data_IF_768139534003
#
_entry.id   IF_768139534003
#
_cell.length_a   1.000
_cell.length_b   1.000
_cell.length_c   1.000
_cell.angle_alpha   90.00
_cell.angle_beta   90.00
_cell.angle_gamma   90.00
#
_symmetry.space_group_name_H-M   'P 1'
#
loop_
_entity.id
_entity.type
_entity.pdbx_description
1 polymer ?
#
# COMPACT_ATOMS: atom_id res chain seq x y z
N UNK A 1 -0.17 6.53 24.66
CA UNK A 1 -1.63 6.55 23.86
C UNK A 1 -2.03 5.33 22.95
N UNK A 2 -1.39 4.54 22.67
CA UNK A 2 -2.09 3.22 21.54
C UNK A 2 -2.65 2.38 22.96
N UNK A 3 -1.62 1.92 23.83
CA UNK A 3 -1.83 1.10 25.01
C UNK A 3 -3.27 1.68 25.68
N UNK A 4 -3.36 3.00 25.74
CA UNK A 4 -4.30 3.45 26.38
C UNK A 4 -5.96 3.27 25.78
N UNK A 5 -5.82 3.50 24.19
CA UNK A 5 -6.80 3.95 23.34
C UNK A 5 -7.63 2.71 22.57
N UNK A 6 -6.69 1.52 22.50
CA UNK A 6 -7.06 0.45 22.00
C UNK A 6 -7.49 -0.39 23.12
N UNK A 7 -8.79 -0.78 23.20
CA UNK A 7 -9.95 -1.68 23.56
C UNK A 7 -10.94 -2.41 22.78
N UNK A 8 -11.03 -3.34 23.87
CA UNK A 8 -12.14 -4.21 23.25
C UNK A 8 -13.56 -3.51 22.67
N UNK A 9 -14.14 -4.26 21.35
CA UNK A 9 -15.52 -3.87 21.60
C UNK A 9 -16.31 -3.47 22.93
N UNK A 10 -16.36 -4.86 23.78
CA UNK A 10 -17.26 -4.79 24.53
C UNK A 10 -16.91 -3.45 25.96
N UNK A 11 -15.56 -3.40 26.05
CA UNK A 11 -15.20 -2.63 26.78
C UNK A 11 -15.53 -0.93 26.27
N UNK A 12 -15.24 -0.82 24.98
CA UNK A 12 -15.38 0.34 24.29
C UNK A 12 -17.30 0.69 24.44
N UNK A 13 -17.83 -0.65 24.31
CA UNK A 13 -19.24 -0.16 24.30
C UNK A 13 -19.83 -0.23 26.00
N UNK A 14 -19.35 -0.07 26.86
CA UNK A 14 -19.48 -0.45 28.15
C UNK A 14 -18.74 1.44 28.69
N UNK A 15 -17.87 1.79 28.17
CA UNK A 15 -17.48 2.55 28.49
C UNK A 15 -18.35 4.12 27.43
N UNK A 16 -19.16 3.97 26.81
CA UNK A 16 -19.93 4.73 26.34
C UNK A 16 -21.21 5.02 26.68
N UNK A 17 -21.91 3.67 27.42
CA UNK A 17 -22.92 3.50 27.80
C UNK A 17 -22.94 4.00 29.50
N UNK A 18 -21.51 4.10 30.20
CA UNK A 18 -21.80 4.01 31.37
C UNK A 18 -21.03 5.59 31.56
N UNK A 19 -19.69 5.89 31.00
CA UNK A 19 -19.05 7.39 31.14
C UNK A 19 -19.27 8.39 30.18
N UNK A 20 -19.67 7.77 28.92
CA UNK A 20 -20.03 8.54 28.26
C UNK A 20 -21.17 9.65 27.82
N UNK A 21 -22.20 9.07 28.81
CA UNK A 21 -23.39 9.95 29.08
C UNK A 21 -23.04 11.03 29.79
N UNK A 22 -22.35 10.79 31.03
CA UNK A 22 -22.15 11.62 32.20
C UNK A 22 -21.17 12.70 31.34
N UNK A 23 -20.08 12.64 30.43
CA UNK A 23 -18.72 13.04 29.83
C UNK A 23 -19.77 14.27 29.00
N UNK A 24 -20.51 13.50 28.00
CA UNK A 24 -21.62 14.64 27.17
C UNK A 24 -22.57 15.46 27.74
N UNK A 25 -22.41 15.34 28.89
CA UNK A 25 -23.82 15.48 30.41
C UNK A 25 -25.31 15.72 29.70
N UNK A 26 -25.70 14.19 28.92
CA UNK A 26 -26.76 13.78 28.42
C UNK A 26 -27.58 13.49 29.24
N UNK A 27 -27.43 13.65 30.48
CA UNK A 27 -28.46 13.31 31.91
C UNK A 27 -28.85 14.32 32.04
N UNK A 28 -28.82 16.04 31.58
CA UNK A 28 -29.50 17.16 32.66
C UNK A 28 -30.91 16.82 32.17
N UNK A 29 -31.25 17.64 33.08
CA UNK A 29 -32.65 17.77 33.45
C UNK A 29 -33.38 18.49 32.39
N UNK A 30 -32.89 19.77 32.17
CA UNK A 30 -33.45 20.47 30.26
C UNK A 30 -33.78 20.30 29.58
N UNK A 31 -33.00 18.67 29.04
CA UNK A 31 -33.45 17.95 28.14
C UNK A 31 -34.86 17.92 27.59
N UNK A 32 -35.72 18.05 28.83
CA UNK A 32 -36.74 17.80 28.69
C UNK A 32 -37.91 18.82 28.48
N UNK A 33 -37.53 20.39 28.45
CA UNK A 33 -38.10 21.40 27.93
C UNK A 33 -37.64 21.29 26.34
N UNK A 34 -37.04 20.21 25.71
CA UNK A 34 -37.18 19.99 24.15
C UNK A 34 -37.92 18.88 24.20
N UNK A 35 -38.38 17.91 24.81
CA UNK A 35 -38.92 16.58 24.63
C UNK A 35 -38.42 15.70 24.27
N UNK A 36 -36.95 16.04 24.56
CA UNK A 36 -35.64 14.76 24.15
C UNK A 36 -35.43 14.29 25.57
N UNK A 37 -35.64 12.35 24.77
CA UNK A 37 -35.47 11.81 26.30
C UNK A 37 -34.15 10.79 25.42
N UNK A 38 -33.35 10.63 26.42
CA UNK A 38 -31.94 9.80 25.79
C UNK A 38 -31.91 8.37 26.54
N UNK A 39 -31.96 7.64 26.02
CA UNK A 39 -31.53 6.02 26.26
C UNK A 39 -30.11 5.58 26.76
N UNK A 40 -30.18 5.15 28.14
CA UNK A 40 -28.72 4.83 28.28
C UNK A 40 -27.93 3.40 27.82
N UNK A 41 -28.36 3.05 26.74
CA UNK A 41 -28.06 1.63 26.40
C UNK A 41 -27.98 1.98 24.56
N UNK A 42 -26.74 1.06 23.90
CA UNK A 42 -26.43 1.47 22.37
C UNK A 42 -28.23 0.87 21.48
N UNK A 43 -27.91 1.54 20.44
CA UNK A 43 -29.01 1.44 19.16
C UNK A 43 -28.85 -0.10 18.90
N UNK A 44 -29.58 -1.23 19.21
CA UNK A 44 -30.04 -2.61 18.40
C UNK A 44 -29.99 -2.39 17.32
N UNK A 45 -29.69 -2.99 15.69
CA UNK A 45 -29.97 -3.33 14.16
C UNK A 45 -29.57 -4.45 14.20
N UNK A 46 -30.53 -4.85 13.12
CA UNK A 46 -30.07 -5.96 12.67
C UNK A 46 -29.41 -5.94 11.22
N UNK A 47 -28.17 -6.65 11.63
CA UNK A 47 -27.20 -6.67 10.62
C UNK A 47 -27.28 -7.61 9.86
N UNK A 48 -26.60 -7.84 8.27
CA UNK A 48 -26.15 -8.99 7.22
C UNK A 48 -25.01 -9.42 7.36
N UNK A 49 -24.71 -10.85 7.20
CA UNK A 49 -23.09 -11.14 7.09
C UNK A 49 -23.40 -11.71 5.39
N UNK A 50 -22.66 -11.11 4.80
CA UNK A 50 -22.31 -11.22 3.51
C UNK A 50 -21.40 -12.31 3.58
N UNK A 51 -21.79 -13.33 2.31
CA UNK A 51 -20.87 -14.48 1.89
C UNK A 51 -19.60 -14.25 1.34
N UNK A 52 -18.71 -14.45 2.35
CA UNK A 52 -16.99 -14.59 1.87
C UNK A 52 -16.62 -15.00 0.55
N UNK A 53 -16.25 -13.91 -0.28
CA UNK A 53 -15.34 -13.94 -1.90
C UNK A 53 -14.91 -15.20 -1.72
N UNK A 54 -14.35 -15.47 -2.92
CA UNK A 54 -13.37 -16.97 -3.14
C UNK A 54 -12.41 -15.90 -3.51
N UNK A 55 -10.92 -16.72 -3.76
CA UNK A 55 -9.77 -15.97 -4.25
C UNK A 55 -9.06 -16.98 -5.20
N UNK A 56 -8.87 -15.84 -6.27
CA UNK A 56 -8.55 -17.26 -7.38
C UNK A 56 -6.90 -16.68 -7.63
N UNK A 57 -6.18 -17.61 -7.47
CA UNK A 57 -4.37 -17.51 -8.01
C UNK A 57 -4.30 -18.43 -8.86
N UNK A 58 -3.31 -18.65 -9.77
CA UNK A 58 -3.09 -19.11 -11.12
C UNK A 58 -3.06 -20.13 -11.35
N UNK A 59 -3.58 -21.59 -10.45
CA UNK A 59 -3.92 -22.64 -10.53
C UNK A 59 -4.87 -23.51 -9.86
N UNK A 60 -5.19 -21.98 -8.43
CA UNK A 60 -6.18 -23.06 -7.34
C UNK A 60 -7.03 -21.94 -6.86
N UNK A 61 -8.11 -22.03 -6.63
CA UNK A 61 -9.76 -21.20 -5.93
C UNK A 61 -9.56 -21.24 -4.76
N UNK A 62 -9.69 -20.70 -3.38
CA UNK A 62 -9.53 -20.76 -2.21
C UNK A 62 -10.40 -20.19 -1.74
N UNK A 63 -11.30 -21.08 -0.21
CA UNK A 63 -12.43 -19.87 0.21
C UNK A 63 -11.75 -19.69 1.44
N UNK A 64 -12.24 -18.11 1.74
CA UNK A 64 -11.89 -17.04 2.71
C UNK A 64 -12.25 -17.52 4.09
N UNK A 65 -11.71 -17.63 4.97
CA UNK A 65 -12.03 -18.47 6.09
C UNK A 65 -11.68 -16.49 7.14
N UNK A 66 -12.78 -16.40 7.81
CA UNK A 66 -12.61 -15.23 8.78
C UNK A 66 -11.68 -14.02 8.24
N UNK A 67 -11.98 -13.55 6.82
CA UNK A 67 -11.51 -12.65 5.66
C UNK A 67 -9.70 -12.52 5.56
N UNK A 68 -9.33 -13.88 6.05
CA UNK A 68 -8.18 -14.98 5.93
C UNK A 68 -8.10 -15.71 4.98
N UNK A 69 -6.91 -15.81 4.37
CA UNK A 69 -6.20 -16.45 3.59
C UNK A 69 -4.91 -16.93 3.37
N UNK A 70 -3.67 -17.36 2.77
CA UNK A 70 -2.35 -17.94 2.78
C UNK A 70 -2.18 -18.35 1.49
N UNK A 71 -0.34 -18.40 1.35
CA UNK A 71 0.33 -18.46 -0.05
C UNK A 71 0.72 -19.84 -0.01
N UNK A 72 0.64 -20.73 0.96
CA UNK A 72 0.85 -21.96 1.07
C UNK A 72 1.00 -22.72 -0.11
N UNK A 73 1.24 -23.22 -0.87
CA UNK A 73 1.32 -24.41 -1.82
C UNK A 73 0.29 -23.74 -3.25
N UNK A 74 0.37 -22.20 -3.27
CA UNK A 74 -0.24 -21.41 -4.31
C UNK A 74 0.96 -20.62 -5.12
N UNK A 75 0.45 -20.53 -6.43
CA UNK A 75 1.43 -19.03 -7.30
C UNK A 75 0.48 -18.49 -7.72
N UNK A 76 1.14 -17.16 -7.91
CA UNK A 76 0.29 -16.04 -8.07
C UNK A 76 -0.13 -15.89 -9.68
N UNK A 77 -1.14 -15.46 -10.02
CA UNK A 77 -2.07 -15.51 -11.12
C UNK A 77 -1.31 -15.13 -12.22
N UNK A 78 -0.47 -13.97 -12.19
CA UNK A 78 0.89 -13.36 -13.20
C UNK A 78 2.20 -13.33 -12.49
N UNK A 79 2.74 -13.86 -12.28
CA UNK A 79 4.19 -13.84 -11.98
C UNK A 79 4.73 -12.75 -13.04
N UNK A 80 5.26 -11.69 -12.66
CA UNK A 80 6.20 -10.26 -13.28
C UNK A 80 7.81 -11.22 -13.10
N UNK A 81 8.30 -11.37 -14.87
CA UNK A 81 9.58 -11.76 -14.63
C UNK A 81 10.75 -10.44 -14.65
N UNK A 82 11.91 -10.57 -13.76
CA UNK A 82 13.04 -9.73 -13.52
C UNK A 82 13.72 -10.08 -13.80
N UNK A 83 14.52 -9.97 -14.93
CA UNK A 83 16.24 -10.25 -15.61
C UNK A 83 17.29 -9.51 -14.87
N UNK A 84 16.62 -8.41 -14.47
CA UNK A 84 18.19 -7.11 -13.94
C UNK A 84 17.78 -6.38 -12.67
N UNK A 85 18.09 -6.92 -11.74
CA UNK A 85 17.38 -6.18 -10.27
C UNK A 85 19.23 -5.65 -9.56
N UNK A 86 19.07 -4.65 -8.82
CA UNK A 86 20.44 -4.36 -7.88
C UNK A 86 19.95 -4.04 -6.64
N UNK A 87 20.63 -4.51 -5.72
CA UNK A 87 20.45 -4.21 -4.42
C UNK A 87 21.31 -3.02 -3.51
N UNK A 88 20.69 -2.10 -2.90
CA UNK A 88 21.40 -0.77 -2.36
C UNK A 88 21.25 -1.15 -0.41
N UNK A 89 22.18 -1.21 -0.06
CA UNK A 89 21.94 -1.16 1.76
C UNK A 89 22.65 -0.15 1.95
N UNK A 90 21.21 1.04 2.37
CA UNK A 90 22.14 2.52 3.11
C UNK A 90 22.14 2.06 5.00
N UNK A 91 23.66 2.67 5.17
CA UNK A 91 23.56 2.94 6.71
C UNK A 91 23.41 4.30 7.41
N UNK A 92 23.12 4.70 8.21
CA UNK A 92 23.37 5.64 8.86
C UNK A 92 23.75 5.46 10.38
N UNK A 93 25.00 5.29 10.38
CA UNK A 93 26.06 4.60 12.44
C UNK A 93 25.85 3.23 12.42
N UNK A 94 25.42 2.55 13.05
CA UNK A 94 24.94 1.03 13.47
C UNK A 94 25.00 0.26 12.45
N UNK A 95 25.14 -1.01 11.77
CA UNK A 95 25.16 -2.07 10.84
C UNK A 95 24.85 -3.04 11.17
N UNK A 96 23.46 -3.88 11.01
CA UNK A 96 22.57 -4.98 11.27
C UNK A 96 24.12 -6.03 10.51
N UNK A 97 24.56 -5.91 9.66
CA UNK A 97 25.37 -6.89 8.66
C UNK A 97 26.78 -6.56 9.01
N UNK A 98 27.84 -7.03 9.44
CA UNK A 98 29.55 -6.49 9.50
C UNK A 98 30.16 -7.32 8.51
N UNK A 99 29.49 -8.93 7.88
CA UNK A 99 29.49 -9.09 6.75
C UNK A 99 29.17 -9.34 5.32
N UNK A 100 29.57 -8.59 4.56
CA UNK A 100 28.49 -8.26 3.50
C UNK A 100 27.94 -10.02 3.34
N UNK A 101 28.73 -11.02 3.22
CA UNK A 101 28.29 -12.36 2.98
C UNK A 101 26.94 -12.68 3.29
N UNK A 102 26.95 -11.92 5.00
CA UNK A 102 26.04 -12.60 5.75
C UNK A 102 24.16 -12.08 5.00
N UNK A 103 24.39 -10.59 4.60
CA UNK A 103 23.55 -9.63 3.70
C UNK A 103 23.79 -10.69 2.37
N UNK A 104 24.29 -10.99 2.02
CA UNK A 104 23.89 -12.02 0.65
C UNK A 104 23.76 -13.15 0.59
N UNK A 105 23.51 -13.70 1.75
CA UNK A 105 22.80 -15.04 2.75
C UNK A 105 21.35 -14.66 2.80
N UNK A 106 21.24 -13.77 3.16
CA UNK A 106 20.05 -12.97 3.10
C UNK A 106 19.53 -13.15 2.09
N UNK A 107 19.63 -12.45 0.99
CA UNK A 107 19.33 -11.89 -0.48
C UNK A 107 18.81 -13.65 -0.90
N UNK A 108 19.87 -14.24 -0.86
CA UNK A 108 19.70 -15.56 -1.26
C UNK A 108 18.57 -16.16 -1.07
N UNK A 109 17.98 -16.24 0.50
CA UNK A 109 16.84 -16.85 1.26
C UNK A 109 15.70 -16.03 0.84
N UNK A 110 15.98 -14.97 0.60
CA UNK A 110 14.80 -14.21 -0.07
C UNK A 110 14.58 -14.37 -1.65
N UNK A 111 15.09 -14.64 -2.52
CA UNK A 111 15.18 -15.15 -4.44
C UNK A 111 14.30 -16.69 -3.82
N UNK A 112 15.08 -17.29 -2.93
CA UNK A 112 14.44 -18.77 -2.82
C UNK A 112 13.23 -18.95 -2.72
N UNK A 113 12.80 -18.19 -1.15
CA UNK A 113 11.49 -17.86 -0.68
C UNK A 113 10.60 -17.67 -1.93
N UNK A 114 10.94 -16.90 -2.82
CA UNK A 114 9.90 -16.16 -3.57
C UNK A 114 9.52 -17.28 -4.89
N UNK A 115 10.76 -18.29 -4.89
CA UNK A 115 10.19 -18.89 -6.33
C UNK A 115 8.63 -19.97 -5.64
N UNK A 116 8.72 -20.34 -4.25
CA UNK A 116 7.48 -20.73 -3.62
C UNK A 116 6.53 -19.99 -4.21
N UNK A 117 5.95 -19.10 -4.48
CA UNK A 117 5.45 -18.58 -4.94
C UNK A 117 5.16 -18.28 -6.73
N UNK A 118 5.81 -18.99 -7.06
CA UNK A 118 6.32 -18.95 -8.70
C UNK A 118 6.51 -17.55 -9.47
N UNK A 119 7.53 -16.82 -8.30
CA UNK A 119 8.51 -15.83 -8.90
C UNK A 119 9.70 -16.20 -9.13
N UNK A 120 10.12 -16.59 -10.60
CA UNK A 120 11.34 -16.86 -10.53
C UNK A 120 12.32 -15.91 -11.26
N UNK A 121 13.02 -15.22 -10.49
CA UNK A 121 13.50 -13.76 -10.59
C UNK A 121 14.72 -14.43 -10.78
N UNK A 122 15.83 -13.38 -11.43
CA UNK A 122 17.26 -13.65 -11.63
C UNK A 122 17.81 -14.05 -9.85
N UNK A 123 19.23 -14.25 -9.98
CA UNK A 123 19.86 -14.37 -8.76
C UNK A 123 19.95 -13.04 -7.95
N UNK A 124 20.26 -13.77 -6.47
CA UNK A 124 20.58 -12.27 -5.49
C UNK A 124 21.93 -11.42 -6.29
N UNK A 125 21.87 -10.37 -6.75
CA UNK A 125 22.43 -9.57 -6.87
C UNK A 125 23.43 -9.02 -6.00
N UNK A 126 24.78 -8.64 -6.05
CA UNK A 126 25.99 -8.22 -4.97
C UNK A 126 25.23 -7.03 -4.18
N UNK A 127 25.44 -6.61 -2.72
CA UNK A 127 24.64 -5.75 -2.36
C UNK A 127 25.91 -4.58 -2.52
N UNK A 128 25.70 -3.71 -3.14
CA UNK A 128 26.14 -2.20 -2.75
C UNK A 128 25.85 -1.30 -1.55
N UNK A 129 26.93 -1.09 -0.70
CA UNK A 129 26.77 -0.48 0.77
C UNK A 129 26.95 0.73 0.37
N UNK A 130 26.07 1.79 0.89
CA UNK A 130 26.10 3.76 1.03
C UNK A 130 26.31 3.68 2.35
N UNK A 131 26.90 4.53 2.97
CA UNK A 131 26.80 4.91 4.10
C UNK A 131 26.64 6.01 4.00
N UNK A 132 25.67 6.84 4.98
CA UNK A 132 25.33 7.95 4.98
C UNK A 132 25.40 8.70 6.09
N UNK A 133 25.63 10.46 6.39
CA UNK A 133 25.58 11.16 7.63
C UNK A 133 23.81 11.12 7.86
N UNK A 134 23.83 11.15 9.02
CA UNK A 134 22.34 11.26 9.58
C UNK A 134 22.11 12.68 9.25
N UNK A 135 22.77 13.79 9.45
CA UNK A 135 22.06 14.84 9.31
C UNK A 135 21.56 15.59 7.64
N UNK A 136 22.52 14.72 6.77
CA UNK A 136 22.35 15.22 5.64
C UNK A 136 22.33 13.86 4.47
N UNK A 137 21.14 12.83 3.95
CA UNK A 137 21.76 11.99 3.50
C UNK A 137 21.35 12.08 2.16
N UNK A 138 20.41 13.01 1.47
CA UNK A 138 19.86 13.12 0.27
C UNK A 138 20.76 13.11 -0.94
N UNK A 139 22.13 14.04 -1.02
CA UNK A 139 22.70 14.41 -1.95
C UNK A 139 23.43 12.94 -2.44
N UNK A 140 23.91 12.43 -0.93
CA UNK A 140 24.91 10.91 -1.26
C UNK A 140 23.99 9.98 -1.72
N UNK A 141 22.77 9.81 -1.25
CA UNK A 141 21.57 8.92 -1.50
C UNK A 141 20.85 9.23 -3.25
N UNK A 142 21.10 10.53 -3.67
CA UNK A 142 20.62 10.78 -5.03
C UNK A 142 21.67 10.68 -5.91
N UNK A 143 22.64 10.67 -5.84
CA UNK A 143 24.31 10.85 -6.29
C UNK A 143 24.02 9.20 -6.29
N UNK A 144 24.01 8.09 -5.73
CA UNK A 144 24.45 7.00 -5.55
C UNK A 144 23.10 6.15 -6.78
N UNK A 145 21.71 6.34 -6.24
CA UNK A 145 20.77 6.01 -7.06
C UNK A 145 21.32 6.40 -8.67
N UNK A 146 21.27 7.38 -8.71
CA UNK A 146 21.79 8.05 -10.25
C UNK A 146 22.28 6.92 -11.06
N UNK A 147 24.05 6.51 -10.33
CA UNK A 147 25.08 5.53 -10.58
C UNK A 147 24.12 4.36 -11.01
N UNK A 148 22.95 3.68 -10.11
CA UNK A 148 22.78 2.40 -10.17
C UNK A 148 21.26 2.56 -11.01
N UNK A 149 20.24 3.66 -11.54
CA UNK A 149 19.68 3.84 -12.33
C UNK A 149 19.97 4.08 -14.04
N UNK A 150 21.67 4.64 -14.06
CA UNK A 150 22.20 4.39 -15.20
C UNK A 150 22.54 2.96 -15.93
N UNK A 151 22.33 2.32 -14.64
CA UNK A 151 22.60 0.55 -15.27
C UNK A 151 21.13 -0.19 -15.80
N UNK A 152 20.42 0.28 -15.80
CA UNK A 152 19.11 0.26 -16.30
C UNK A 152 18.35 -0.96 -15.81
N UNK A 153 18.54 -0.85 -14.12
CA UNK A 153 17.82 -2.43 -13.57
C UNK A 153 16.31 -2.16 -13.64
N UNK A 154 15.33 -3.18 -14.15
CA UNK A 154 14.30 -3.20 -13.86
C UNK A 154 13.43 -2.79 -12.73
N UNK A 155 14.09 -3.24 -11.26
CA UNK A 155 14.03 -2.51 -10.32
C UNK A 155 15.50 -2.30 -8.96
N UNK A 156 15.53 -1.95 -8.53
CA UNK A 156 16.04 -1.31 -7.06
C UNK A 156 15.41 -2.18 -5.53
N UNK A 157 16.24 -3.03 -5.31
CA UNK A 157 15.89 -3.66 -3.69
C UNK A 157 16.79 -2.25 -2.67
N UNK A 158 16.01 -1.73 -1.81
CA UNK A 158 16.33 -0.82 -1.06
C UNK A 158 16.46 -1.24 0.69
N UNK A 159 17.59 -1.46 0.79
CA UNK A 159 17.59 -1.52 2.47
C UNK A 159 17.87 -0.92 3.21
N UNK A 160 17.15 0.12 3.90
CA UNK A 160 17.09 1.57 5.00
C UNK A 160 17.05 0.77 6.58
N UNK A 161 18.50 1.36 7.41
CA UNK A 161 18.14 1.46 8.84
C UNK A 161 16.92 1.67 9.45
N UNK A 162 16.56 0.95 10.19
CA UNK A 162 15.53 1.00 11.45
C UNK A 162 15.02 2.45 11.52
N UNK A 163 16.07 3.16 12.60
CA UNK A 163 16.72 4.73 12.76
C UNK A 163 16.72 5.05 11.90
N UNK A 164 16.03 6.48 11.98
CA UNK A 164 16.11 7.67 10.86
C UNK A 164 15.97 7.34 9.94
N UNK A 165 14.84 6.62 9.49
CA UNK A 165 14.68 5.83 8.27
C UNK A 165 13.36 6.84 7.53
N UNK A 166 13.25 7.54 7.73
CA UNK A 166 11.76 8.44 7.23
C UNK A 166 12.87 9.35 6.45
N UNK A 167 13.80 10.11 7.05
CA UNK A 167 14.48 11.28 5.83
C UNK A 167 15.32 10.48 4.62
N UNK A 168 15.68 9.40 5.06
CA UNK A 168 16.24 8.32 4.29
C UNK A 168 15.46 7.67 2.85
N UNK A 169 14.16 7.13 3.53
CA UNK A 169 13.25 6.87 2.81
C UNK A 169 12.98 7.91 1.69
N UNK A 170 12.08 9.08 2.52
CA UNK A 170 11.78 10.34 1.39
C UNK A 170 12.74 10.18 0.32
N UNK A 171 14.28 10.55 0.52
CA UNK A 171 15.20 10.37 -0.43
C UNK A 171 15.67 9.61 -1.26
N UNK A 172 15.25 8.35 -1.72
CA UNK A 172 15.25 7.47 -2.12
C UNK A 172 13.83 7.32 -2.73
N UNK A 173 12.85 7.71 -2.38
CA UNK A 173 11.41 7.69 -2.86
C UNK A 173 11.51 8.90 -3.35
N UNK A 174 12.01 10.01 -3.47
CA UNK A 174 11.85 11.29 -4.27
C UNK A 174 13.10 10.66 -5.86
N UNK A 175 14.26 10.13 -5.55
CA UNK A 175 15.35 10.10 -6.49
C UNK A 175 14.64 8.98 -7.47
N UNK A 176 14.12 7.73 -6.79
CA UNK A 176 13.67 6.68 -7.51
C UNK A 176 12.28 7.00 -8.43
N UNK A 177 11.20 7.71 -7.85
CA UNK A 177 10.01 7.68 -8.50
C UNK A 177 10.16 9.09 -9.15
N UNK A 178 10.92 10.31 -8.62
CA UNK A 178 10.59 11.39 -9.50
C UNK A 178 11.97 11.56 -10.34
N UNK A 179 12.98 11.59 -9.79
CA UNK A 179 13.82 11.90 -10.57
C UNK A 179 14.54 11.09 -11.86
N UNK A 180 14.71 9.72 -11.42
CA UNK A 180 15.42 8.65 -12.08
C UNK A 180 14.38 7.82 -12.59
N UNK A 181 12.96 7.36 -12.34
CA UNK A 181 11.95 7.18 -12.76
C UNK A 181 12.16 5.39 -12.91
N UNK A 182 13.01 5.14 -11.60
CA UNK A 182 13.07 3.26 -11.97
C UNK A 182 11.90 2.80 -10.46
N UNK A 183 11.83 1.86 -10.79
CA UNK A 183 11.11 0.96 -9.72
C UNK A 183 11.63 0.97 -8.39
N UNK A 184 11.69 1.17 -7.00
CA UNK A 184 12.20 0.76 -5.93
C UNK A 184 11.33 0.18 -4.80
N UNK A 185 11.95 -1.06 -4.34
CA UNK A 185 11.10 -1.60 -2.88
C UNK A 185 12.23 -1.25 -2.00
N UNK A 186 11.83 -0.39 -0.81
CA UNK A 186 12.25 -0.02 0.18
C UNK A 186 11.80 -1.40 1.60
N UNK A 187 13.14 -2.04 2.23
CA UNK A 187 13.05 -2.64 3.38
C UNK A 187 13.75 -2.18 4.57
N UNK A 188 13.54 -2.60 5.61
CA UNK A 188 14.25 -2.12 6.72
C UNK A 188 15.22 -3.43 7.48
N UNK A 189 16.40 -2.84 7.35
CA UNK A 189 17.67 -3.93 7.60
C UNK A 189 16.79 -5.00 8.60
N UNK A 190 16.92 -4.26 10.10
CA UNK A 190 16.49 -5.21 11.10
C UNK A 190 15.02 -6.35 11.29
N UNK A 191 14.26 -5.64 10.28
CA UNK A 191 13.25 -6.80 9.73
C UNK A 191 13.58 -8.23 8.33
N UNK A 192 14.23 -7.35 7.57
CA UNK A 192 14.83 -8.39 6.69
C UNK A 192 15.80 -9.24 6.73
N UNK A 193 16.81 -8.87 8.49
CA UNK A 193 18.34 -9.92 8.41
C UNK A 193 17.26 -10.91 9.36
N UNK A 194 16.03 -10.86 10.03
CA UNK A 194 15.11 -11.77 10.23
C UNK A 194 14.41 -12.96 9.52
N UNK A 195 14.77 -13.22 7.97
CA UNK A 195 14.71 -13.84 7.27
C UNK A 195 13.42 -14.71 7.22
N UNK A 196 12.07 -14.16 7.68
CA UNK A 196 11.03 -14.66 7.87
C UNK A 196 10.36 -15.05 6.74
N UNK A 197 9.93 -16.57 6.62
CA UNK A 197 9.49 -16.44 4.95
C UNK A 197 8.24 -15.68 4.69
N UNK A 198 6.96 -15.51 5.69
CA UNK A 198 6.17 -14.40 5.29
C UNK A 198 6.34 -13.50 5.11
N UNK A 199 7.23 -12.76 5.52
CA UNK A 199 7.97 -11.30 5.75
C UNK A 199 8.48 -10.88 4.28
N UNK A 200 9.40 -11.64 3.85
CA UNK A 200 9.76 -12.01 2.40
C UNK A 200 8.74 -12.25 1.29
N UNK A 201 8.01 -12.65 1.41
CA UNK A 201 6.31 -13.53 0.40
C UNK A 201 5.55 -11.97 0.19
N UNK A 202 5.47 -11.79 1.55
CA UNK A 202 5.09 -9.97 1.79
C UNK A 202 5.57 -9.05 0.54
N UNK A 203 7.06 -8.85 0.84
CA UNK A 203 7.94 -7.93 0.13
C UNK A 203 7.60 -8.43 -1.65
N UNK A 204 7.77 -9.39 -1.76
CA UNK A 204 7.99 -10.03 -3.25
C UNK A 204 6.56 -9.91 -4.02
N UNK A 205 5.27 -9.78 -2.84
CA UNK A 205 4.05 -9.87 -3.63
C UNK A 205 4.07 -8.11 -3.67
N UNK A 206 4.74 -7.08 -2.76
CA UNK A 206 4.72 -6.09 -3.63
C UNK A 206 5.35 -5.54 -4.91
N UNK A 207 6.59 -6.47 -5.08
CA UNK A 207 7.28 -5.84 -5.61
C UNK A 207 6.98 -6.56 -7.38
N UNK A 208 6.21 -7.92 -7.36
CA UNK A 208 5.39 -8.26 -8.51
C UNK A 208 4.17 -7.36 -8.90
N UNK A 209 3.15 -6.67 -8.03
CA UNK A 209 2.33 -5.74 -8.43
C UNK A 209 3.29 -4.59 -9.45
N UNK A 210 4.51 -3.63 -8.46
CA UNK A 210 5.47 -2.75 -9.37
C UNK A 210 6.18 -3.30 -10.70
N UNK A 211 6.10 -4.32 -10.67
CA UNK A 211 7.02 -5.13 -11.83
C UNK A 211 5.39 -5.64 -13.10
N UNK A 212 4.11 -5.01 -12.90
CA UNK A 212 3.03 -5.27 -13.74
C UNK A 212 2.75 -7.06 -13.71
N UNK A 213 2.80 -7.78 -12.60
CA UNK A 213 2.16 -9.06 -12.34
C UNK A 213 0.64 -8.85 -11.60
N UNK A 214 0.42 -9.62 -11.78
CA UNK A 214 -1.16 -9.95 -10.76
C UNK A 214 -1.00 -11.11 -9.36
N UNK A 215 -0.76 -11.20 -7.92
CA UNK A 215 -1.14 -11.70 -6.93
C UNK A 215 -2.21 -12.67 -7.26
N UNK A 216 -3.18 -12.29 -7.35
CA UNK A 216 -4.33 -12.97 -7.32
C UNK A 216 -5.95 -12.08 -7.66
N UNK A 217 -7.09 -12.70 -7.88
CA UNK A 217 -8.15 -12.41 -8.60
C UNK A 217 -9.07 -12.99 -7.64
N UNK A 218 -10.05 -12.14 -8.04
CA UNK A 218 -11.35 -12.85 -7.79
C UNK A 218 -12.34 -13.58 -8.82
N UNK A 219 -12.60 -14.59 -8.75
CA UNK A 219 -13.72 -15.34 -9.71
C UNK A 219 -14.59 -14.58 -9.91
N UNK A 220 -14.87 -14.97 -11.85
CA UNK A 220 -16.59 -14.70 -12.37
C UNK A 220 -17.50 -14.98 -11.80
N UNK A 221 -17.56 -16.00 -11.14
CA UNK A 221 -18.67 -15.96 -10.31
C UNK A 221 -19.30 -15.97 -8.95
N UNK A 222 -17.54 -14.61 -8.57
CA UNK A 222 -18.27 -13.79 -7.28
C UNK A 222 -18.62 -12.24 -7.89
N UNK A 223 -18.78 -12.04 -9.17
CA UNK A 223 -18.80 -10.44 -10.13
C UNK A 223 -20.67 -10.44 -9.46
N UNK A 224 -21.22 -11.22 -9.35
CA UNK A 224 -22.57 -10.99 -9.45
C UNK A 224 -23.33 -10.07 -10.77
N UNK A 225 -23.92 -9.06 -10.57
CA UNK A 225 -24.48 -7.89 -12.03
C UNK A 225 -23.58 -7.01 -12.52
N UNK A 226 -22.21 -7.10 -11.65
CA UNK A 226 -20.73 -6.54 -12.61
C UNK A 226 -20.47 -7.52 -13.25
N UNK A 227 -20.13 -6.50 -14.59
CA UNK A 227 -19.20 -6.86 -15.82
C UNK A 227 -17.81 -6.26 -15.32
N UNK A 228 -17.27 -6.95 -15.00
CA UNK A 228 -15.81 -6.56 -14.46
C UNK A 228 -14.78 -6.49 -15.73
N UNK A 229 -15.07 -6.88 -17.20
CA UNK A 229 -14.51 -6.62 -18.56
C UNK A 229 -15.30 -5.88 -19.42
N UNK A 230 -16.42 -4.48 -18.69
CA UNK A 230 -16.84 -3.68 -18.87
C UNK A 230 -16.92 -2.89 -18.39
N UNK A 231 -16.30 -2.84 -16.88
CA UNK A 231 -16.42 -1.72 -15.29
C UNK A 231 -15.46 -1.16 -15.03
N UNK A 232 -14.97 -0.07 -15.60
CA UNK A 232 -13.99 0.24 -14.40
C UNK A 232 -13.81 0.56 -13.45
N UNK A 233 -13.19 0.58 -12.39
CA UNK A 233 -13.46 0.84 -10.95
C UNK A 233 -12.58 1.93 -10.58
N UNK A 234 -13.00 3.23 -9.97
CA UNK A 234 -12.11 3.79 -9.95
C UNK A 234 -12.02 4.54 -7.91
N UNK A 235 -10.66 5.06 -7.24
CA UNK A 235 -10.86 5.53 -6.53
C UNK A 235 -10.08 7.21 -6.37
N UNK A 236 -10.80 7.89 -6.01
CA UNK A 236 -10.32 9.39 -5.40
C UNK A 236 -10.31 9.54 -3.76
N UNK A 237 -9.35 10.93 -3.78
CA UNK A 237 -9.13 10.70 -2.19
C UNK A 237 -7.82 12.11 -2.50
N UNK A 238 -8.45 13.17 -1.58
CA UNK A 238 -7.38 14.20 -0.88
C UNK A 238 -6.84 13.94 0.07
N UNK A 239 -5.53 14.45 0.02
CA UNK A 239 -4.64 14.87 1.59
C UNK A 239 -4.32 15.71 1.57
N UNK A 240 -5.21 15.91 2.85
CA UNK A 240 -4.11 17.75 3.12
C UNK A 240 -3.34 17.45 4.02
N UNK A 241 -2.51 18.75 3.84
CA UNK A 241 -1.22 18.63 5.12
C UNK A 241 -1.62 18.27 6.87
N UNK A 242 -0.20 17.62 7.47
CA UNK A 242 -0.85 17.28 8.54
C UNK A 242 -0.89 18.78 9.73
N UNK A 243 -1.12 18.26 10.64
CA UNK A 243 -0.98 19.73 11.60
C UNK A 243 0.41 20.03 11.76
N UNK A 244 0.74 21.31 11.74
CA UNK A 244 1.61 21.92 12.53
C UNK A 244 2.28 22.20 10.93
N UNK A 245 1.74 21.63 9.44
CA UNK A 245 2.47 22.39 8.24
C UNK A 245 1.86 23.73 7.90
N UNK A 246 2.46 24.55 7.12
CA UNK A 246 2.32 26.07 6.26
C UNK A 246 0.46 25.63 6.27
N UNK A 247 -0.29 26.81 6.33
CA UNK A 247 -0.95 27.36 6.27
C UNK A 247 -1.08 27.34 4.12
N UNK A 248 -0.06 27.19 3.89
CA UNK A 248 -0.32 27.41 2.41
C UNK A 248 0.06 25.72 2.05
N UNK A 249 0.59 25.25 2.94
CA UNK A 249 0.93 23.61 2.16
C UNK A 249 -0.24 23.35 1.25
N UNK A 250 0.10 22.93 0.12
CA UNK A 250 -0.70 21.94 -0.34
C UNK A 250 -1.88 20.83 -0.50
N UNK A 251 -2.87 20.84 -0.85
CA UNK A 251 -3.60 19.27 -0.74
C UNK A 251 -3.03 18.07 -2.39
N UNK A 252 -3.22 17.26 -2.03
CA UNK A 252 -2.75 16.46 -3.08
C UNK A 252 -3.74 15.50 -3.53
N UNK A 253 -4.57 15.98 -4.60
CA UNK A 253 -5.27 14.98 -5.17
C UNK A 253 -5.38 14.11 -6.04
N UNK A 254 -5.48 12.32 -5.88
CA UNK A 254 -4.98 11.44 -6.27
C UNK A 254 -6.66 10.78 -6.78
N UNK A 255 -5.78 10.17 -8.33
CA UNK A 255 -6.95 9.17 -8.98
C UNK A 255 -6.46 8.24 -8.74
N UNK A 256 -6.78 6.80 -8.80
CA UNK A 256 -6.28 5.15 -9.09
C UNK A 256 -7.36 4.71 -9.63
N UNK A 257 -7.06 3.82 -10.91
CA UNK A 257 -8.28 2.42 -11.38
C UNK A 257 -8.12 1.63 -11.85
N UNK A 258 -8.87 0.66 -11.58
CA UNK A 258 -8.39 -0.46 -12.61
C UNK A 258 -7.71 -0.35 -14.06
N UNK A 259 -7.22 -1.55 -14.65
CA UNK A 259 -7.02 -1.26 -16.58
C UNK A 259 -7.23 -2.08 -16.89
N UNK A 260 -8.13 -3.65 -16.71
CA UNK A 260 -8.74 -4.77 -16.89
C UNK A 260 -9.14 -5.65 -15.80
N UNK A 261 -10.30 -6.29 -16.39
CA UNK A 261 -10.74 -7.36 -15.62
C UNK A 261 -10.27 -8.27 -14.27
N UNK A 262 -8.86 -7.93 -14.42
CA UNK A 262 -8.85 -9.13 -13.29
C UNK A 262 -8.14 -8.19 -12.20
N UNK A 263 -8.49 -7.09 -12.27
CA UNK A 263 -8.49 -6.02 -10.65
C UNK A 263 -7.10 -5.98 -10.39
N UNK A 264 -5.88 -6.29 -11.13
CA UNK A 264 -4.56 -6.77 -10.63
C UNK A 264 -3.96 -5.28 -10.20
N UNK A 265 -4.04 -4.79 -11.19
CA UNK A 265 -3.36 -3.29 -11.55
C UNK A 265 -4.09 -1.94 -11.33
N UNK A 266 -3.28 -0.67 -10.90
CA UNK A 266 -3.83 0.35 -10.24
C UNK A 266 -2.90 1.08 -10.65
N UNK A 267 -2.74 1.88 -11.75
CA UNK A 267 -1.74 3.12 -12.00
C UNK A 267 -2.44 4.02 -11.34
N UNK A 268 -1.88 4.89 -10.85
CA UNK A 268 -2.34 6.51 -10.26
C UNK A 268 -2.01 7.85 -10.90
N UNK A 269 -2.64 8.62 -10.74
CA UNK A 269 -2.31 10.12 -10.97
C UNK A 269 -2.58 10.81 -9.85
N UNK A 270 -1.56 11.87 -9.54
CA UNK A 270 -1.88 13.08 -8.86
C UNK A 270 -1.53 14.33 -9.33
N UNK A 271 -2.26 15.18 -8.45
CA UNK A 271 -2.21 17.05 -8.70
C UNK A 271 -2.44 17.62 -7.56
N UNK A 272 -1.83 18.40 -7.51
CA UNK A 272 -1.37 19.43 -6.26
C UNK A 272 -2.57 20.46 -6.35
N UNK A 273 -3.19 20.69 -5.35
CA UNK A 273 -3.86 22.00 -5.31
C UNK A 273 -4.23 22.38 -4.11
N UNK A 274 -5.23 23.71 -4.03
CA UNK A 274 -4.99 24.51 -3.08
C UNK A 274 -5.10 23.67 -1.55
N UNK A 275 -4.39 24.68 -0.42
CA UNK A 275 -4.65 24.25 0.89
C UNK A 275 -6.34 23.53 1.17
N UNK A 276 -6.31 22.72 1.93
CA UNK A 276 -7.47 22.25 2.26
C UNK A 276 -8.67 22.39 1.34
N UNK A 277 -8.37 22.54 -0.05
CA UNK A 277 -9.69 22.24 -0.94
C UNK A 277 -9.79 21.22 -1.40
N UNK A 278 -11.31 20.29 -0.99
CA UNK A 278 -11.12 18.99 -1.24
C UNK A 278 -12.56 18.55 -2.44
N UNK A 279 -12.68 19.65 -2.87
CA UNK A 279 -12.54 19.39 -4.50
C UNK A 279 -11.97 19.27 -5.37
N UNK A 280 -11.69 18.22 -5.87
CA UNK A 280 -10.60 17.85 -7.44
C UNK A 280 -10.76 18.75 -8.37
N UNK A 281 -9.90 19.32 -8.10
CA UNK A 281 -9.46 20.83 -9.51
C UNK A 281 -9.42 20.17 -11.11
N UNK A 282 -8.72 19.51 -10.63
CA UNK A 282 -8.13 19.04 -12.35
C UNK A 282 -8.81 17.78 -13.01
N UNK A 283 -10.46 17.27 -12.39
CA UNK A 283 -10.60 15.74 -12.35
C UNK A 283 -10.97 15.54 -13.25
N UNK A 284 -11.28 16.10 -14.69
CA UNK A 284 -11.48 15.72 -15.66
C UNK A 284 -9.85 15.30 -16.57
N UNK A 285 -9.28 15.86 -16.32
CA UNK A 285 -8.11 15.30 -16.78
C UNK A 285 -7.55 14.17 -16.36
N UNK A 286 -7.36 14.33 -15.07
CA UNK A 286 -7.11 12.71 -14.60
C UNK A 286 -7.80 11.32 -14.73
N UNK A 287 -9.08 11.79 -15.09
CA UNK A 287 -9.86 10.69 -15.51
C UNK A 287 -9.74 10.69 -16.90
N UNK A 288 -9.67 11.53 -18.09
CA UNK A 288 -9.19 11.38 -19.31
C UNK A 288 -7.58 10.53 -19.20
N UNK A 289 -7.03 10.30 -18.17
CA UNK A 289 -5.66 10.01 -17.83
C UNK A 289 -5.79 8.10 -17.72
N UNK A 290 -6.75 8.34 -16.73
CA UNK A 290 -7.21 6.80 -16.63
C UNK A 290 -8.25 6.31 -17.63
N UNK A 291 -9.08 6.74 -18.05
CA UNK A 291 -9.29 6.21 -19.38
C UNK A 291 -8.88 5.73 -20.41
N UNK A 292 -7.52 6.37 -20.78
CA UNK A 292 -7.05 6.43 -21.64
C UNK A 292 -6.09 4.80 -21.41
N UNK A 293 -5.45 5.01 -19.99
CA UNK A 293 -5.03 3.30 -19.41
C UNK A 293 -5.91 2.24 -19.66
N UNK A 294 -7.16 2.69 -19.56
CA UNK A 294 -7.98 1.71 -19.48
C UNK A 294 -8.09 1.38 -21.35
N UNK A 295 -8.10 1.64 -22.31
CA UNK A 295 -8.26 1.57 -23.33
C UNK A 295 -6.97 1.52 -23.94
N UNK A 296 -5.89 1.40 -23.69
CA UNK A 296 -4.49 1.00 -24.19
C UNK A 296 -4.40 -0.44 -23.76
N UNK A 297 -4.97 -1.02 -22.60
CA UNK A 297 -4.99 -2.20 -21.84
C UNK A 297 -6.16 -3.28 -22.75
N UNK A 298 -7.91 -2.67 -22.79
CA UNK A 298 -8.79 -3.30 -23.18
C UNK A 298 -9.26 -2.79 -25.15
N UNK A 299 -8.24 -2.15 -25.21
CA UNK A 299 -8.80 -1.52 -27.09
C UNK A 299 -10.39 -0.79 -27.11
N UNK A 300 -11.31 -0.91 -25.85
CA UNK A 300 -12.79 -0.25 -26.00
C UNK A 300 -12.00 0.70 -24.87
N UNK A 301 -13.66 1.46 -24.69
CA UNK A 301 -14.21 2.63 -23.39
C UNK A 301 -14.68 1.47 -22.16
N UNK A 302 -14.47 2.06 -21.60
CA UNK A 302 -15.21 1.13 -20.27
C UNK A 302 -16.98 1.75 -20.31
N UNK A 303 -17.97 0.19 -20.15
CA UNK A 303 -19.22 0.42 -20.37
C UNK A 303 -19.58 1.08 -19.41
N UNK A 304 -18.82 0.98 -18.22
CA UNK A 304 -19.92 1.47 -16.55
C UNK A 304 -18.40 2.06 -16.09
N UNK A 305 -18.63 3.08 -15.32
CA UNK A 305 -17.77 3.51 -14.01
C UNK A 305 -18.31 3.23 -12.71
N UNK A 306 -17.70 2.81 -11.74
CA UNK A 306 -17.97 2.50 -10.27
C UNK A 306 -16.77 3.21 -9.21
N UNK A 307 -17.10 4.60 -9.03
CA UNK A 307 -16.38 5.68 -8.42
C UNK A 307 -16.47 5.35 -6.98
N UNK A 308 -15.45 5.55 -6.16
CA UNK A 308 -15.18 5.56 -4.79
C UNK A 308 -14.66 6.48 -4.31
N UNK A 309 -15.16 7.48 -3.71
CA UNK A 309 -14.73 8.82 -3.08
C UNK A 309 -15.20 8.83 -2.19
N UNK A 310 -14.24 9.32 -0.84
CA UNK A 310 -14.06 9.98 0.00
C UNK A 310 -14.28 11.49 0.41
N UNK A 311 -15.68 12.03 0.56
CA UNK A 311 -16.28 13.47 0.62
C UNK A 311 -16.39 13.59 2.22
#
# INVERSE_FOLDING_TARGET
MIKFAVRSPSANANSITTVGLSLLRLERSDMSAFDLTVQPHLLTVLGRRLPSPQVHFARKTVSVVNARWDLRDKTLLKAAAMSSWRCLYITAGQQVWSNPADLQTCLSAFVSGLRGIGLQWAAAPPPELLRVEASNPSAAISQKLHELAMKKPSMLLVIIPAYNNISIYNAVKYSCDIQEGVLCQCVVDSKFAKQQIQYYVNVGLNMNLKLGGVNRSIPDSNSGTISPEKTMFVGLDVTHPSPGSTSSAPSVASIVSSIDRTLGQWPAAIRVQEARKEMITDLTELFQGQLKLWRRKTRILPANLIVFSRF
#
